data_IF_704240564818
#
_entry.id   IF_704240564818
#
_cell.length_a   1.000
_cell.length_b   1.000
_cell.length_c   1.000
_cell.angle_alpha   90.00
_cell.angle_beta   90.00
_cell.angle_gamma   90.00
#
_symmetry.space_group_name_H-M   'P 1'
#
loop_
_entity.id
_entity.type
_entity.pdbx_description
1 polymer ?
#
# COMPACT_ATOMS: atom_id res chain seq x y z
N UNK A 1 -4.58 69.92 8.86
CA UNK A 1 -4.15 68.65 8.19
C UNK A 1 -4.21 67.62 9.73
N UNK A 2 -4.12 66.87 9.58
CA UNK A 2 -4.34 64.88 10.74
C UNK A 2 -3.73 64.00 10.33
N UNK A 3 -2.25 63.43 10.72
CA UNK A 3 -1.64 62.91 10.08
C UNK A 3 -2.22 61.41 9.90
N UNK A 4 -2.13 60.71 9.12
CA UNK A 4 -3.00 59.64 9.15
C UNK A 4 -1.83 58.64 9.13
N UNK A 5 -2.12 57.87 10.69
CA UNK A 5 -1.25 56.66 11.28
C UNK A 5 -0.99 55.40 10.58
N UNK A 6 0.01 54.70 10.12
CA UNK A 6 -0.19 53.47 8.91
C UNK A 6 0.29 52.41 10.17
N UNK A 7 -1.07 51.82 10.70
CA UNK A 7 -0.15 50.63 11.21
C UNK A 7 0.39 49.60 10.21
N UNK A 8 1.44 48.94 10.51
CA UNK A 8 1.97 47.93 9.73
C UNK A 8 1.98 46.87 10.85
N UNK A 9 1.03 45.86 9.78
CA UNK A 9 0.74 44.70 10.70
C UNK A 9 2.03 43.99 10.33
N UNK A 10 3.29 43.56 11.20
CA UNK A 10 4.52 42.30 10.87
C UNK A 10 3.31 41.42 11.08
N UNK A 11 3.28 40.43 10.40
CA UNK A 11 2.82 38.78 10.25
C UNK A 11 4.43 38.70 10.42
N UNK A 12 3.91 37.60 11.90
CA UNK A 12 5.46 37.22 12.59
C UNK A 12 5.40 36.00 11.56
N UNK A 13 6.44 35.42 11.21
CA UNK A 13 6.10 34.08 10.85
C UNK A 13 5.87 32.93 11.41
N UNK A 14 4.77 32.27 11.19
CA UNK A 14 4.31 31.18 12.21
C UNK A 14 5.37 29.88 12.03
N UNK A 15 6.23 29.83 13.16
CA UNK A 15 7.09 28.53 13.20
C UNK A 15 6.59 27.13 13.00
N UNK A 16 7.08 26.40 12.62
CA UNK A 16 6.75 24.96 11.51
C UNK A 16 6.81 24.22 13.20
N UNK A 17 5.85 23.63 13.47
CA UNK A 17 5.75 22.87 14.58
C UNK A 17 7.03 21.85 14.57
N UNK A 18 7.86 21.91 15.65
CA UNK A 18 8.79 21.08 16.21
C UNK A 18 8.09 19.48 16.43
N UNK A 19 8.82 18.38 15.52
CA UNK A 19 8.15 16.95 15.76
C UNK A 19 8.87 16.64 17.34
N UNK A 20 7.73 15.65 17.94
CA UNK A 20 8.15 15.45 19.40
C UNK A 20 9.54 14.44 19.39
N UNK A 21 10.39 14.57 20.40
CA UNK A 21 11.67 13.47 20.76
C UNK A 21 10.28 12.13 21.21
N UNK A 22 11.58 11.04 20.88
CA UNK A 22 10.93 9.53 21.54
C UNK A 22 10.18 8.94 20.37
N UNK A 23 9.66 7.76 20.76
CA UNK A 23 9.30 6.58 19.79
C UNK A 23 7.65 6.72 19.98
N UNK A 24 7.07 6.74 18.40
CA UNK A 24 5.55 6.58 18.87
C UNK A 24 4.44 5.74 19.58
N UNK A 25 5.48 4.56 19.51
CA UNK A 25 5.01 3.29 20.47
C UNK A 25 4.80 3.72 22.14
N UNK A 26 5.71 5.01 22.44
CA UNK A 26 5.78 5.12 24.13
C UNK A 26 4.23 5.75 23.89
N UNK A 27 3.36 6.34 23.23
CA UNK A 27 2.09 7.07 23.28
C UNK A 27 1.27 6.94 22.13
N UNK A 28 0.65 4.81 22.35
CA UNK A 28 0.14 5.11 21.36
C UNK A 28 -1.65 5.86 21.89
N UNK A 29 -2.36 5.86 20.63
CA UNK A 29 -3.68 6.02 21.26
C UNK A 29 -4.12 4.58 21.94
N UNK A 30 -5.65 4.85 22.47
CA UNK A 30 -6.15 3.81 22.89
C UNK A 30 -7.08 3.11 22.09
N UNK A 31 -6.89 3.21 21.07
CA UNK A 31 -7.57 2.46 19.49
C UNK A 31 -6.65 2.06 18.50
N UNK A 32 -5.05 1.71 19.14
CA UNK A 32 -4.20 1.71 18.65
C UNK A 32 -3.17 0.70 19.37
N UNK A 33 -2.95 -0.81 18.87
CA UNK A 33 -2.46 -2.13 19.46
C UNK A 33 -1.11 -2.43 18.55
N UNK A 34 -0.57 -2.73 19.42
CA UNK A 34 1.31 -2.96 18.79
C UNK A 34 0.53 -4.86 18.68
N UNK A 35 0.29 -5.63 16.95
CA UNK A 35 0.26 -6.80 16.72
C UNK A 35 1.47 -7.53 17.09
N UNK A 36 2.42 -7.10 16.08
CA UNK A 36 3.97 -7.59 16.25
C UNK A 36 4.95 -6.85 16.13
N UNK A 37 5.74 -7.18 17.03
CA UNK A 37 7.37 -6.27 17.02
C UNK A 37 8.21 -6.61 15.97
N UNK A 38 7.90 -7.03 14.90
CA UNK A 38 8.60 -7.10 13.50
C UNK A 38 7.67 -7.43 12.48
N UNK A 39 8.18 -7.01 11.46
CA UNK A 39 7.41 -7.26 9.85
C UNK A 39 7.25 -5.69 9.21
N UNK A 40 6.23 -6.29 8.17
CA UNK A 40 6.03 -4.97 7.26
C UNK A 40 4.97 -5.47 6.04
N UNK A 41 4.13 -4.62 5.46
CA UNK A 41 3.25 -5.30 4.59
C UNK A 41 2.09 -6.05 4.39
N UNK A 42 1.36 -5.97 5.88
CA UNK A 42 0.31 -6.47 6.40
C UNK A 42 -1.04 -6.86 5.67
N UNK A 43 -1.44 -8.01 5.15
CA UNK A 43 -2.69 -8.13 4.55
C UNK A 43 -4.19 -8.68 5.49
N UNK A 44 -4.80 -8.43 5.25
CA UNK A 44 -5.92 -8.99 5.93
C UNK A 44 -6.78 -9.72 5.63
N UNK A 45 -7.05 -11.13 6.34
CA UNK A 45 -7.79 -12.42 5.17
C UNK A 45 -9.17 -12.32 5.21
N UNK A 46 -10.12 -12.53 3.83
CA UNK A 46 -10.99 -12.21 4.21
C UNK A 46 -12.68 -12.17 5.06
N UNK A 47 -11.77 -13.06 5.47
CA UNK A 47 -12.87 -13.31 7.08
C UNK A 47 -12.16 -12.34 8.88
N UNK A 48 -11.56 -11.52 8.01
CA UNK A 48 -11.00 -10.88 9.07
C UNK A 48 -10.41 -11.64 10.62
N UNK A 49 -9.89 -12.70 10.36
CA UNK A 49 -9.29 -13.84 11.38
C UNK A 49 -8.03 -13.67 11.03
N UNK A 50 -7.17 -13.02 10.53
CA UNK A 50 -5.52 -13.48 10.48
C UNK A 50 -5.35 -12.22 9.43
N UNK A 51 -4.14 -11.81 9.81
CA UNK A 51 -2.99 -11.53 9.27
C UNK A 51 -2.10 -11.77 8.40
N UNK A 52 -1.80 -11.75 7.22
CA UNK A 52 -0.56 -11.87 6.32
C UNK A 52 0.25 -10.55 6.46
N UNK A 53 1.76 -11.22 6.59
CA UNK A 53 2.83 -10.14 6.47
C UNK A 53 3.99 -10.98 6.14
N UNK A 54 4.86 -9.49 5.86
CA UNK A 54 6.24 -9.94 5.83
C UNK A 54 6.92 -10.03 7.00
N UNK A 55 7.77 -11.33 7.28
CA UNK A 55 9.08 -11.03 8.40
C UNK A 55 10.04 -9.31 7.66
N UNK A 56 10.10 -9.56 6.78
CA UNK A 56 11.75 -8.61 6.17
C UNK A 56 11.06 -8.17 5.14
N UNK A 57 10.95 -7.18 3.99
CA UNK A 57 11.78 -7.15 2.83
C UNK A 57 12.38 -8.39 1.95
N UNK A 58 11.82 -9.02 1.68
CA UNK A 58 12.71 -9.97 0.56
C UNK A 58 13.04 -11.14 1.51
N UNK A 59 12.02 -11.55 2.62
CA UNK A 59 12.21 -12.43 3.17
C UNK A 59 11.17 -13.36 3.33
N UNK A 60 10.94 -13.91 4.36
CA UNK A 60 9.63 -14.94 4.93
C UNK A 60 8.48 -14.50 4.91
N UNK A 61 7.25 -15.13 4.42
CA UNK A 61 6.05 -14.81 4.81
C UNK A 61 5.45 -15.21 5.99
N UNK A 62 4.64 -14.64 7.06
CA UNK A 62 4.17 -15.14 8.11
C UNK A 62 2.43 -14.84 8.10
N UNK A 63 1.72 -15.14 9.15
CA UNK A 63 0.86 -14.98 9.37
C UNK A 63 0.21 -15.64 10.84
N UNK A 64 -0.72 -14.69 11.63
CA UNK A 64 -0.73 -14.24 12.96
C UNK A 64 -2.30 -14.38 12.84
N UNK A 65 -2.95 -15.24 13.43
CA UNK A 65 -4.49 -15.60 14.13
C UNK A 65 -4.76 -14.17 15.19
N UNK A 66 -5.85 -13.41 15.04
CA UNK A 66 -5.92 -12.73 15.65
C UNK A 66 -6.35 -12.87 16.94
N UNK A 67 -6.94 -13.84 17.26
CA UNK A 67 -7.93 -14.84 18.60
C UNK A 67 -6.84 -14.93 19.12
N UNK A 68 -6.01 -16.01 18.86
CA UNK A 68 -4.86 -17.01 19.77
C UNK A 68 -3.75 -16.07 19.65
N UNK A 69 -3.17 -15.22 18.91
CA UNK A 69 -2.10 -14.15 18.55
C UNK A 69 -0.46 -15.36 18.22
N UNK A 70 -1.33 -16.36 17.78
CA UNK A 70 -0.16 -17.15 17.71
C UNK A 70 0.46 -17.37 15.48
N UNK A 71 1.27 -16.81 15.63
CA UNK A 71 2.26 -16.97 14.42
C UNK A 71 2.68 -17.89 13.29
N UNK A 72 2.46 -17.99 12.48
CA UNK A 72 2.84 -19.16 11.87
C UNK A 72 3.63 -18.75 10.60
N UNK A 73 5.01 -19.36 10.28
CA UNK A 73 5.75 -18.72 9.28
C UNK A 73 4.96 -19.83 8.44
N UNK A 74 4.80 -19.14 7.02
CA UNK A 74 4.48 -19.48 5.56
C UNK A 74 5.09 -20.26 4.32
N UNK A 75 6.82 -19.80 4.72
CA UNK A 75 7.33 -20.19 3.27
C UNK A 75 8.95 -20.67 4.60
N UNK A 76 8.92 -20.24 5.84
CA UNK A 76 10.22 -21.14 6.56
C UNK A 76 10.71 -22.62 6.01
N UNK A 77 10.21 -23.22 5.43
CA UNK A 77 10.95 -24.50 5.15
C UNK A 77 11.12 -24.75 3.40
N UNK A 78 10.90 -23.07 2.71
CA UNK A 78 11.35 -22.86 1.27
C UNK A 78 12.87 -22.60 1.50
N UNK A 79 13.88 -23.18 0.77
CA UNK A 79 14.95 -22.56 0.77
C UNK A 79 15.26 -21.07 -0.15
N UNK A 80 15.91 -20.35 0.52
CA UNK A 80 16.22 -19.04 -0.09
C UNK A 80 15.21 -18.25 -0.33
N UNK A 81 13.56 -18.29 0.23
CA UNK A 81 12.60 -17.59 0.30
C UNK A 81 12.94 -15.52 0.17
N UNK A 82 12.41 -15.11 -0.81
CA UNK A 82 12.91 -13.82 -1.36
C UNK A 82 11.61 -13.05 -1.59
N UNK A 83 10.26 -13.48 -0.65
CA UNK A 83 9.18 -12.60 -0.97
C UNK A 83 8.93 -11.06 -0.40
N UNK A 84 8.43 -10.66 -0.98
CA UNK A 84 8.04 -8.79 -1.07
C UNK A 84 7.00 -8.58 -0.24
N UNK A 85 5.80 -9.40 -1.41
CA UNK A 85 4.86 -9.63 -0.44
C UNK A 85 3.93 -10.89 -0.41
N UNK A 86 3.16 -10.94 0.84
CA UNK A 86 2.19 -11.43 0.56
C UNK A 86 0.37 -11.34 0.96
N UNK A 87 -0.33 -11.59 -0.04
CA UNK A 87 -1.43 -11.45 -0.07
C UNK A 87 -2.35 -12.51 0.37
N UNK A 88 -3.88 -12.66 0.96
CA UNK A 88 -4.81 -13.60 0.83
C UNK A 88 -5.84 -13.33 -0.70
N UNK A 89 -5.81 -14.47 -0.68
CA UNK A 89 -6.75 -14.83 -1.54
C UNK A 89 -8.35 -14.87 -1.55
N UNK A 90 -9.46 -14.97 -2.04
CA UNK A 90 -10.70 -15.03 -1.71
C UNK A 90 -11.27 -16.49 -1.00
N UNK A 91 -10.05 -17.91 -1.77
CA UNK A 91 -10.05 -18.75 -1.79
C UNK A 91 -9.50 -18.91 0.01
N UNK A 92 -8.84 -18.13 0.38
CA UNK A 92 -8.13 -18.19 1.92
C UNK A 92 -6.87 -19.00 1.56
N UNK A 93 -6.15 -18.90 0.21
CA UNK A 93 -4.40 -18.84 0.16
C UNK A 93 -4.45 -18.19 -0.08
N UNK A 94 -3.04 -18.24 -0.56
CA UNK A 94 -2.14 -16.88 -0.78
C UNK A 94 -1.66 -16.54 -2.32
N UNK A 95 -1.13 -15.09 -2.78
CA UNK A 95 -0.51 -14.68 -3.50
C UNK A 95 1.18 -13.89 -2.86
N UNK A 96 1.70 -14.80 -3.42
CA UNK A 96 3.31 -13.82 -2.97
C UNK A 96 3.39 -13.32 -4.41
N UNK A 97 4.42 -12.12 -4.18
CA UNK A 97 5.19 -11.49 -5.03
C UNK A 97 6.64 -11.45 -3.95
N UNK A 98 7.72 -11.62 -5.44
CA UNK A 98 9.33 -12.18 -5.09
C UNK A 98 9.56 -12.32 -6.36
N UNK A 99 10.96 -12.35 -6.47
CA UNK A 99 11.85 -12.13 -7.79
C UNK A 99 12.19 -14.01 -7.65
N UNK A 100 12.68 -14.75 -8.34
CA UNK A 100 13.32 -15.85 -8.58
C UNK A 100 14.34 -16.11 -7.89
N UNK A 101 15.52 -15.10 -8.37
CA UNK A 101 16.26 -14.92 -8.36
C UNK A 101 17.06 -13.35 -7.09
N UNK A 102 16.93 -13.57 -6.12
CA UNK A 102 17.32 -12.22 -5.38
C UNK A 102 18.58 -11.34 -5.73
N UNK A 103 18.70 -10.39 -6.75
CA UNK A 103 19.89 -9.67 -6.62
C UNK A 103 20.25 -8.77 -5.52
N UNK A 104 19.12 -7.64 -5.61
CA UNK A 104 19.53 -6.49 -4.48
C UNK A 104 18.21 -5.83 -4.00
N UNK A 105 17.83 -5.46 -3.24
CA UNK A 105 16.17 -4.66 -2.73
C UNK A 105 15.75 -3.73 -4.14
N UNK A 106 16.59 -2.85 -4.76
CA UNK A 106 16.25 -2.21 -5.71
C UNK A 106 16.15 -2.80 -6.67
N UNK A 107 17.02 -3.84 -7.49
CA UNK A 107 16.83 -4.78 -8.84
C UNK A 107 15.54 -5.32 -8.83
N UNK A 108 15.93 -6.39 -7.68
CA UNK A 108 14.57 -7.16 -7.38
C UNK A 108 13.48 -6.40 -7.26
N UNK A 109 13.33 -5.43 -6.85
CA UNK A 109 11.91 -4.90 -6.59
C UNK A 109 11.64 -4.33 -7.77
N UNK A 110 12.57 -3.59 -8.77
CA UNK A 110 11.59 -2.80 -10.29
C UNK A 110 12.04 -3.79 -10.95
N UNK A 111 12.38 -4.90 -11.28
CA UNK A 111 12.43 -6.05 -12.65
C UNK A 111 12.02 -7.20 -12.27
N UNK A 112 12.29 -8.06 -11.35
CA UNK A 112 12.20 -9.10 -10.87
C UNK A 112 11.59 -10.05 -10.75
N UNK A 113 10.59 -9.34 -9.81
CA UNK A 113 9.43 -9.70 -9.00
C UNK A 113 8.27 -10.38 -10.36
N UNK A 114 8.29 -11.37 -9.69
CA UNK A 114 6.69 -12.68 -10.62
C UNK A 114 6.08 -12.44 -9.40
N UNK A 115 4.52 -13.15 -9.69
CA UNK A 115 3.45 -13.67 -9.00
C UNK A 115 3.74 -15.28 -9.04
N UNK A 116 3.59 -15.63 -7.40
CA UNK A 116 3.38 -17.03 -7.15
C UNK A 116 2.39 -16.95 -6.30
N UNK A 117 1.51 -18.43 -6.26
CA UNK A 117 0.57 -19.17 -5.64
C UNK A 117 1.08 -19.77 -4.66
N UNK A 118 0.40 -19.91 -2.93
CA UNK A 118 0.62 -21.01 -2.04
C UNK A 118 -0.72 -20.68 -1.76
N UNK A 119 -1.03 -22.57 -1.23
CA UNK A 119 -1.76 -23.15 -0.85
C UNK A 119 -1.96 -22.81 0.84
N UNK A 120 -2.96 -22.52 1.33
CA UNK A 120 -3.14 -22.47 2.44
C UNK A 120 -2.81 -23.88 3.67
N UNK A 121 -2.74 -24.69 3.15
CA UNK A 121 -2.10 -25.99 3.62
C UNK A 121 -1.03 -26.14 4.02
N UNK A 122 -0.23 -26.74 5.46
CA UNK A 122 0.24 -26.85 6.03
C UNK A 122 1.48 -27.11 5.31
N UNK A 123 2.53 -26.99 4.88
CA UNK A 123 3.46 -27.15 4.30
C UNK A 123 3.63 -27.55 2.40
N UNK A 124 2.32 -26.34 2.16
CA UNK A 124 2.12 -26.47 0.99
C UNK A 124 3.95 -25.36 0.70
N UNK A 125 3.90 -25.66 -0.64
CA UNK A 125 5.31 -24.88 -1.23
C UNK A 125 4.87 -23.87 -2.41
N UNK A 126 5.44 -22.51 -2.53
CA UNK A 126 5.03 -21.88 -3.90
C UNK A 126 5.50 -22.21 -5.00
N UNK A 127 4.31 -21.41 -5.67
CA UNK A 127 4.06 -22.14 -7.26
C UNK A 127 4.22 -20.91 -8.22
N UNK A 128 4.90 -20.93 -9.19
CA UNK A 128 4.25 -19.48 -10.04
C UNK A 128 3.98 -19.66 -10.74
N UNK A 129 3.70 -18.64 -11.24
CA UNK A 129 2.29 -18.12 -12.39
C UNK A 129 3.36 -18.12 -13.81
N UNK A 130 4.29 -17.63 -13.46
CA UNK A 130 5.40 -17.24 -14.37
C UNK A 130 5.00 -15.71 -15.17
N UNK A 131 4.64 -15.00 -14.46
CA UNK A 131 4.17 -13.49 -14.70
C UNK A 131 4.92 -12.59 -14.07
N UNK A 132 5.78 -11.86 -14.81
CA UNK A 132 6.20 -10.49 -13.81
C UNK A 132 5.53 -9.61 -14.11
N UNK A 133 5.56 -8.62 -12.62
CA UNK A 133 5.21 -7.34 -12.57
C UNK A 133 5.76 -6.44 -11.74
N UNK A 134 5.23 -5.36 -11.52
CA UNK A 134 5.99 -4.29 -10.49
C UNK A 134 5.58 -4.86 -8.94
N UNK A 135 5.46 -3.72 -8.50
CA UNK A 135 5.28 -3.99 -6.48
C UNK A 135 4.22 -4.28 -6.51
N UNK A 136 2.99 -3.67 -7.15
CA UNK A 136 1.99 -3.42 -6.78
C UNK A 136 0.58 -4.41 -7.04
N UNK A 137 -0.32 -4.93 -6.33
CA UNK A 137 -1.10 -5.99 -6.46
C UNK A 137 -2.71 -5.74 -6.10
N UNK A 138 -3.61 -5.52 -6.63
CA UNK A 138 -4.82 -5.29 -6.08
C UNK A 138 -5.83 -6.94 -5.87
N UNK A 139 -5.60 -7.53 -4.93
CA UNK A 139 -6.18 -8.68 -4.94
C UNK A 139 -8.07 -8.33 -3.90
N UNK A 140 -9.07 -9.18 -5.04
CA UNK A 140 -10.56 -9.00 -4.44
C UNK A 140 -10.58 -9.87 -3.12
N UNK A 141 -11.48 -9.27 -2.36
CA UNK A 141 -11.58 -9.68 -1.27
C UNK A 141 -12.67 -11.16 -1.71
N UNK A 142 -13.42 -10.98 -2.81
CA UNK A 142 -14.81 -11.83 -2.66
C UNK A 142 -14.83 -12.56 -4.25
N UNK A 143 -13.79 -12.57 -4.85
CA UNK A 143 -13.51 -13.22 -6.41
C UNK A 143 -12.30 -13.58 -6.36
N UNK A 144 -11.68 -14.61 -6.98
CA UNK A 144 -10.06 -14.73 -7.44
C UNK A 144 -9.69 -14.02 -8.40
N UNK A 145 -10.09 -12.65 -7.94
CA UNK A 145 -9.43 -11.46 -9.50
C UNK A 145 -8.53 -10.47 -8.52
N UNK A 146 -7.12 -10.17 -9.53
CA UNK A 146 -6.19 -9.88 -9.23
C UNK A 146 -6.23 -8.48 -10.33
N UNK A 147 -5.62 -7.71 -9.90
CA UNK A 147 -5.00 -6.46 -11.13
C UNK A 147 -3.91 -6.36 -10.77
N UNK A 148 -2.78 -6.17 -11.75
CA UNK A 148 -1.05 -6.18 -10.88
C UNK A 148 -0.19 -4.99 -12.52
N UNK A 149 0.48 -4.27 -11.97
CA UNK A 149 1.30 -3.83 -12.76
C UNK A 149 2.21 -3.83 -13.55
N UNK A 150 2.83 -3.76 -14.74
CA UNK A 150 3.80 -3.92 -15.38
C UNK A 150 4.39 -2.74 -15.75
N UNK A 151 5.65 -2.14 -16.53
CA UNK A 151 6.47 -1.49 -16.83
C UNK A 151 7.35 -2.23 -17.96
N UNK A 152 7.75 -1.17 -18.96
CA UNK A 152 9.11 -1.90 -19.35
C UNK A 152 10.15 -3.07 -18.96
N UNK A 153 10.18 -3.01 -17.87
CA UNK A 153 11.55 -3.88 -17.17
C UNK A 153 10.82 -5.01 -16.59
N UNK A 154 9.02 -5.66 -16.99
CA UNK A 154 8.37 -6.77 -16.96
C UNK A 154 7.64 -7.25 -18.15
N UNK A 155 8.02 -6.19 -18.97
CA UNK A 155 6.70 -6.37 -20.28
C UNK A 155 7.51 -5.94 -21.57
N UNK A 156 8.34 -6.14 -22.65
CA UNK A 156 9.11 -5.60 -23.72
C UNK A 156 8.04 -5.09 -24.39
N UNK A 157 6.68 -5.38 -24.43
CA UNK A 157 5.54 -4.57 -25.54
C UNK A 157 5.28 -3.68 -24.68
N UNK A 158 5.44 -3.09 -23.34
CA UNK A 158 5.20 -1.92 -22.81
C UNK A 158 6.39 -0.81 -23.26
N UNK A 159 5.92 0.38 -23.61
CA UNK A 159 7.24 1.16 -23.54
C UNK A 159 7.63 1.93 -22.90
N UNK A 160 9.49 2.38 -23.48
CA UNK A 160 9.95 2.70 -22.49
C UNK A 160 8.96 4.02 -21.74
N UNK A 161 9.11 4.02 -20.05
CA UNK A 161 8.66 5.28 -19.65
C UNK A 161 7.08 5.21 -18.95
N UNK A 162 6.45 3.93 -20.00
CA UNK A 162 5.14 3.50 -19.93
C UNK A 162 4.89 2.70 -18.34
N UNK A 163 3.45 2.55 -18.08
CA UNK A 163 3.36 1.51 -17.30
C UNK A 163 1.97 1.14 -17.76
N UNK A 164 1.68 -0.32 -17.73
CA UNK A 164 -0.01 -0.45 -17.44
C UNK A 164 -0.71 -1.60 -16.27
N UNK A 165 -2.26 -1.11 -16.56
CA UNK A 165 -2.65 -1.99 -15.15
C UNK A 165 -3.55 -3.01 -16.03
N UNK A 166 -3.03 -4.63 -15.68
CA UNK A 166 -3.77 -5.79 -16.33
C UNK A 166 -4.75 -6.32 -15.14
N UNK A 167 -5.99 -7.17 -15.41
CA UNK A 167 -6.82 -7.61 -14.43
C UNK A 167 -6.60 -8.81 -15.36
N UNK A 168 -6.78 -10.06 -14.26
CA UNK A 168 -6.85 -11.52 -14.21
C UNK A 168 -7.45 -12.25 -13.41
N UNK A 169 -8.19 -13.48 -13.05
CA UNK A 169 -8.73 -14.46 -12.42
C UNK A 169 -7.69 -15.63 -12.80
N UNK A 170 -7.11 -15.74 -11.32
CA UNK A 170 -6.09 -16.76 -10.84
C UNK A 170 -7.13 -17.97 -10.80
N UNK A 171 -6.79 -19.41 -11.33
CA UNK A 171 -7.31 -20.40 -11.52
C UNK A 171 -6.20 -21.40 -10.55
N UNK A 172 -6.54 -22.02 -10.44
CA UNK A 172 -5.79 -23.54 -9.51
C UNK A 172 -6.38 -25.04 -10.34
N UNK A 173 -5.65 -25.66 -10.76
CA UNK A 173 -5.84 -26.99 -11.18
C UNK A 173 -4.57 -27.95 -10.33
N UNK A 174 -5.04 -28.83 -9.76
CA UNK A 174 -4.20 -30.15 -9.32
C UNK A 174 -3.05 -29.32 -8.50
N UNK A 175 -3.26 -28.02 -8.08
CA UNK A 175 -2.14 -27.12 -7.35
C UNK A 175 -1.29 -26.16 -8.62
N UNK A 176 -1.58 -26.23 -9.81
CA UNK A 176 -1.28 -25.54 -10.49
C UNK A 176 -1.94 -24.35 -10.81
N UNK A 177 -1.13 -23.20 -10.10
CA UNK A 177 -1.71 -21.92 -10.82
C UNK A 177 -1.25 -21.71 -12.27
N UNK A 178 -3.00 -20.67 -12.83
CA UNK A 178 -2.99 -20.06 -13.80
C UNK A 178 -3.86 -19.16 -13.59
N UNK A 179 -3.41 -17.45 -14.69
CA UNK A 179 -4.13 -16.18 -14.75
C UNK A 179 -4.94 -16.52 -16.32
N UNK A 180 -6.34 -16.49 -15.83
CA UNK A 180 -7.38 -16.24 -16.87
C UNK A 180 -7.60 -15.00 -17.18
N UNK A 181 -8.43 -14.56 -18.12
CA UNK A 181 -8.94 -13.76 -18.65
C UNK A 181 -8.48 -12.26 -18.49
N UNK A 182 -7.16 -12.75 -18.76
CA UNK A 182 -6.11 -11.56 -18.69
C UNK A 182 -6.24 -10.34 -19.24
N UNK A 183 -6.57 -9.33 -19.17
CA UNK A 183 -6.84 -8.14 -19.90
C UNK A 183 -6.07 -6.97 -19.57
N UNK A 184 -5.53 -6.01 -20.72
CA UNK A 184 -4.89 -5.28 -20.07
C UNK A 184 -5.84 -4.41 -19.81
N UNK A 185 -5.80 -3.49 -19.08
CA UNK A 185 -7.47 -2.28 -18.74
C UNK A 185 -7.39 -0.69 -18.85
N UNK A 186 -5.75 -0.23 -18.52
CA UNK A 186 -5.23 0.62 -18.81
C UNK A 186 -3.76 1.30 -18.86
N UNK A 187 -3.10 1.42 -19.82
CA UNK A 187 -1.70 1.89 -19.52
C UNK A 187 -1.12 3.58 -20.31
N UNK A 188 -0.54 3.99 -19.24
CA UNK A 188 -0.02 5.40 -19.11
C UNK A 188 0.53 5.45 -20.50
N UNK A 189 1.07 6.39 -21.12
CA UNK A 189 1.70 7.11 -22.28
C UNK A 189 2.98 7.41 -22.08
N UNK A 190 3.30 7.60 -20.88
CA UNK A 190 4.91 8.62 -20.54
C UNK A 190 4.78 7.94 -18.78
N UNK A 191 6.33 8.63 -18.59
CA UNK A 191 7.18 8.54 -17.59
C UNK A 191 6.39 9.55 -16.36
N UNK A 192 5.28 10.00 -16.89
CA UNK A 192 4.43 11.09 -15.96
C UNK A 192 3.81 10.38 -14.70
N UNK A 193 3.42 9.33 -14.95
CA UNK A 193 2.56 8.67 -14.29
C UNK A 193 2.92 7.12 -14.25
N UNK A 194 4.19 6.71 -13.48
CA UNK A 194 3.88 5.12 -13.03
C UNK A 194 2.73 4.69 -12.36
N UNK A 195 2.27 3.55 -12.67
CA UNK A 195 1.20 2.98 -12.21
C UNK A 195 1.26 1.90 -11.28
N UNK A 196 0.66 2.04 -9.92
CA UNK A 196 0.60 0.46 -8.90
C UNK A 196 -0.77 0.29 -8.86
N UNK A 197 -1.41 -0.85 -9.10
CA UNK A 197 -2.35 -1.37 -8.62
C UNK A 197 -2.78 -1.61 -7.73
N UNK A 198 -3.68 -1.26 -6.45
CA UNK A 198 -3.72 -0.96 -5.18
C UNK A 198 -4.93 -2.15 -4.60
N UNK A 199 -6.11 -1.49 -4.54
CA UNK A 199 -7.27 -2.62 -4.48
C UNK A 199 -8.47 -2.25 -5.00
N UNK A 200 -9.55 -3.44 -5.15
CA UNK A 200 -10.65 -3.41 -5.56
C UNK A 200 -11.86 -2.55 -5.03
N UNK A 201 -12.68 -1.87 -5.60
CA UNK A 201 -14.13 -2.15 -5.02
C UNK A 201 -14.67 -1.82 -5.71
N UNK A 202 -15.92 -1.47 -5.06
CA UNK A 202 -17.66 -1.70 -6.04
C UNK A 202 -17.94 -2.68 -6.74
N UNK A 203 -18.03 -3.88 -5.90
CA UNK A 203 -17.86 -5.25 -6.34
C UNK A 203 -16.87 -5.77 -7.62
N UNK A 204 -15.63 -5.30 -7.22
CA UNK A 204 -14.43 -5.75 -8.39
C UNK A 204 -14.65 -4.94 -9.69
N UNK A 205 -15.77 -3.92 -9.93
CA UNK A 205 -15.93 -3.20 -11.33
C UNK A 205 -15.13 -1.87 -11.01
N UNK A 206 -14.41 -1.88 -9.88
CA UNK A 206 -13.79 -0.11 -9.39
C UNK A 206 -12.13 -0.66 -9.11
N UNK A 207 -11.56 -0.37 -9.46
CA UNK A 207 -9.78 0.09 -8.94
C UNK A 207 -9.38 0.77 -8.69
N UNK A 208 -8.43 1.23 -7.62
CA UNK A 208 -7.62 1.99 -6.97
C UNK A 208 -6.16 1.94 -7.37
N UNK A 209 -5.61 2.72 -8.14
CA UNK A 209 -3.89 2.52 -8.67
C UNK A 209 -3.37 3.64 -7.85
N UNK A 210 -1.57 3.29 -7.87
CA UNK A 210 -1.01 5.00 -7.19
C UNK A 210 -0.42 5.42 -8.52
N UNK A 211 -0.68 6.62 -9.36
CA UNK A 211 0.50 7.51 -10.10
C UNK A 211 1.49 7.81 -9.27
N UNK A 212 2.63 7.12 -9.22
CA UNK A 212 4.14 8.01 -8.86
C UNK A 212 4.33 8.76 -9.87
N UNK A 213 4.67 9.85 -10.05
CA UNK A 213 5.10 11.23 -10.39
C UNK A 213 6.55 11.47 -10.28
N UNK A 214 7.01 11.88 -11.22
CA UNK A 214 8.40 12.56 -11.40
C UNK A 214 9.02 13.35 -9.78
N UNK A 215 9.93 13.37 -9.18
CA UNK A 215 10.41 13.68 -8.23
C UNK A 215 9.81 13.28 -7.11
N UNK A 216 9.71 12.04 -6.83
CA UNK A 216 9.03 10.84 -5.48
C UNK A 216 7.49 11.95 -5.24
N UNK A 217 6.72 12.18 -6.07
CA UNK A 217 5.96 12.60 -5.60
C UNK A 217 4.47 11.25 -6.31
N UNK A 218 3.55 11.41 -5.56
CA UNK A 218 2.45 10.39 -6.16
C UNK A 218 0.94 11.29 -5.87
N UNK A 219 -0.64 10.59 -7.02
CA UNK A 219 -1.74 10.78 -6.73
C UNK A 219 -2.60 9.73 -6.97
N UNK A 220 -3.25 9.69 -6.10
CA UNK A 220 -4.17 9.07 -6.02
C UNK A 220 -5.35 8.43 -7.13
N UNK A 221 -5.30 7.58 -7.34
CA UNK A 221 -6.07 7.37 -9.09
C UNK A 221 -7.26 6.08 -9.01
N UNK A 222 -8.51 5.98 -9.71
CA UNK A 222 -9.23 5.50 -9.81
C UNK A 222 -9.74 5.09 -11.07
N UNK A 223 -10.17 3.55 -11.30
CA UNK A 223 -10.08 3.12 -12.64
C UNK A 223 -11.53 2.49 -12.53
N UNK A 224 -12.08 3.20 -13.48
CA UNK A 224 -13.89 2.13 -13.72
C UNK A 224 -13.40 1.14 -14.98
N UNK A 225 -13.60 -0.06 -14.45
CA UNK A 225 -12.65 -1.35 -15.21
C UNK A 225 -13.63 -1.64 -16.69
N UNK A 226 -15.09 -1.04 -16.59
CA UNK A 226 -16.44 -1.15 -17.25
C UNK A 226 -16.33 -0.32 -18.48
N UNK A 227 -15.54 1.11 -18.02
CA UNK A 227 -15.63 2.34 -19.06
C UNK A 227 -14.17 2.75 -19.56
N UNK A 228 -12.80 1.83 -18.44
CA UNK A 228 -12.08 2.98 -18.77
C UNK A 228 -11.71 4.01 -18.36
N UNK A 229 -12.30 4.49 -17.64
CA UNK A 229 -12.37 6.08 -17.17
C UNK A 229 -11.34 6.46 -15.96
N UNK A 230 -10.35 7.16 -16.22
CA UNK A 230 -9.39 6.71 -15.06
C UNK A 230 -9.54 8.50 -14.02
N UNK A 231 -9.72 8.91 -12.79
CA UNK A 231 -9.78 9.68 -12.07
C UNK A 231 -8.77 9.63 -11.03
N UNK A 232 -8.58 11.10 -10.72
CA UNK A 232 -7.88 11.19 -9.72
C UNK A 232 -8.35 11.88 -8.95
N UNK A 233 -8.36 11.36 -8.18
CA UNK A 233 -9.16 11.39 -6.30
C UNK A 233 -8.65 12.75 -5.53
N UNK A 234 -6.76 12.66 -5.55
CA UNK A 234 -5.97 13.34 -4.35
C UNK A 234 -6.25 14.84 -4.97
N UNK A 235 -6.37 14.80 -6.39
CA UNK A 235 -6.40 16.51 -6.66
C UNK A 235 -5.12 17.42 -6.06
N UNK A 236 -4.04 17.06 -5.59
CA UNK A 236 -3.24 17.85 -4.94
C UNK A 236 -2.20 17.51 -5.39
N UNK A 237 -1.74 18.57 -6.25
CA UNK A 237 -0.15 18.45 -7.33
C UNK A 237 1.20 19.17 -6.33
N UNK A 238 2.09 18.45 -6.45
CA UNK A 238 2.76 18.83 -5.27
C UNK A 238 3.09 18.20 -4.15
N UNK A 239 2.40 17.06 -4.06
CA UNK A 239 2.39 16.34 -2.81
C UNK A 239 2.57 15.03 -2.94
N UNK A 240 2.81 13.89 -1.86
CA UNK A 240 2.70 12.73 -1.84
C UNK A 240 1.26 11.98 -1.52
N UNK A 241 0.69 11.30 -2.15
CA UNK A 241 -0.32 11.03 -1.97
C UNK A 241 -0.49 9.13 -2.21
N UNK A 242 -0.15 8.00 -1.78
CA UNK A 242 -0.03 6.83 -2.42
C UNK A 242 -0.95 6.11 -2.05
N UNK A 243 -1.92 5.23 -2.62
CA UNK A 243 -3.03 5.04 -2.47
C UNK A 243 -2.93 3.45 -1.83
N UNK A 244 -3.59 3.03 -0.70
CA UNK A 244 -3.72 1.84 -0.15
C UNK A 244 -5.24 1.32 0.15
N UNK A 245 -5.44 0.52 1.78
CA UNK A 245 -6.32 -0.31 1.84
C UNK A 245 -7.39 0.76 1.52
N UNK A 246 -8.83 0.00 0.66
CA UNK A 246 -10.35 0.25 0.69
C UNK A 246 -11.04 0.25 2.18
N UNK A 247 -11.79 0.87 2.29
CA UNK A 247 -13.18 0.82 2.94
C UNK A 247 -14.05 0.09 2.67
N UNK A 248 -14.76 -0.97 3.01
CA UNK A 248 -15.97 -1.75 2.83
C UNK A 248 -16.99 -1.48 1.61
N UNK A 249 -17.31 0.25 2.22
CA UNK A 249 -18.25 0.88 1.56
C UNK A 249 -18.16 1.69 -0.06
N UNK A 250 -16.96 1.60 -0.10
CA UNK A 250 -16.41 1.81 -1.47
C UNK A 250 -16.43 3.39 -1.50
N UNK A 251 -16.35 4.13 -0.32
CA UNK A 251 -16.27 5.87 -0.19
C UNK A 251 -15.40 6.42 -0.05
N UNK A 252 -14.44 5.57 0.47
CA UNK A 252 -13.15 6.15 1.10
C UNK A 252 -12.11 4.60 0.85
N UNK A 253 -10.21 5.72 1.09
CA UNK A 253 -9.65 4.70 0.67
C UNK A 253 -8.56 5.33 1.91
N UNK A 254 -7.73 4.38 2.44
CA UNK A 254 -6.00 5.00 2.78
C UNK A 254 -5.27 5.51 2.24
N UNK A 255 -5.14 6.32 2.69
CA UNK A 255 -3.95 7.08 1.76
C UNK A 255 -2.58 7.44 2.46
N UNK A 256 -1.33 6.90 2.42
CA UNK A 256 -0.03 7.73 2.64
C UNK A 256 0.52 8.84 2.06
N UNK A 257 0.24 10.03 3.08
CA UNK A 257 -0.03 11.24 2.34
C UNK A 257 1.04 11.96 3.06
N UNK A 258 1.86 12.73 2.56
CA UNK A 258 3.18 13.96 3.28
C UNK A 258 2.09 15.03 3.67
N UNK A 259 0.95 15.18 3.96
CA UNK A 259 0.34 16.56 3.67
C UNK A 259 0.75 17.43 5.42
N UNK A 260 1.26 16.49 6.36
CA UNK A 260 1.18 17.30 7.72
C UNK A 260 2.89 17.88 7.64
N UNK A 261 3.53 17.81 6.76
CA UNK A 261 4.54 18.55 6.20
C UNK A 261 4.34 19.75 5.88
N UNK A 262 3.61 20.70 6.05
CA UNK A 262 2.99 21.92 5.81
C UNK A 262 2.65 22.54 6.94
N UNK A 263 2.59 21.36 8.37
CA UNK A 263 2.47 22.31 9.53
C UNK A 263 3.99 22.08 10.15
N UNK A 264 4.67 20.76 10.04
CA UNK A 264 5.62 20.24 10.50
C UNK A 264 6.76 20.33 9.81
N UNK A 265 6.82 20.84 8.61
CA UNK A 265 8.39 20.77 7.80
C UNK A 265 8.43 19.70 7.40
N UNK A 266 9.70 19.71 6.44
CA UNK A 266 10.11 18.70 6.16
C UNK A 266 10.35 18.35 4.71
N UNK A 267 11.06 17.25 3.76
CA UNK A 267 10.86 16.98 2.75
C UNK A 267 9.42 16.26 2.56
N UNK A 268 9.02 16.44 1.09
CA UNK A 268 7.88 16.08 0.86
C UNK A 268 8.54 14.39 -0.08
N UNK A 269 7.45 13.32 -0.02
CA UNK A 269 7.94 12.08 -0.48
C UNK A 269 6.80 11.07 0.48
N UNK A 270 7.56 9.84 0.35
CA UNK A 270 7.43 8.70 1.04
C UNK A 270 8.14 8.80 2.56
N UNK A 271 9.39 9.79 2.69
CA UNK A 271 9.88 9.33 3.78
C UNK A 271 9.35 10.22 4.89
N UNK A 272 8.31 11.19 4.10
CA UNK A 272 7.45 12.03 5.69
C UNK A 272 5.86 11.89 5.57
N UNK A 273 5.26 10.30 5.78
CA UNK A 273 4.25 10.26 5.79
C UNK A 273 3.37 9.65 7.11
N UNK A 274 2.49 9.70 6.74
CA UNK A 274 1.53 9.21 7.97
C UNK A 274 -0.26 8.51 6.93
N UNK A 275 -0.48 8.03 7.63
CA UNK A 275 -2.26 7.31 7.17
C UNK A 275 -2.83 8.07 7.27
N UNK A 276 -3.76 8.73 6.15
CA UNK A 276 -4.55 9.77 6.06
C UNK A 276 -6.17 8.83 5.18
N UNK A 277 -7.22 9.77 5.43
CA UNK A 277 -8.66 8.64 4.88
C UNK A 277 -8.89 9.88 4.08
N UNK A 278 -9.37 9.41 2.65
CA UNK A 278 -9.14 10.08 1.29
C UNK A 278 -11.19 9.76 1.05
N UNK A 279 -11.85 10.57 0.92
CA UNK A 279 -13.33 10.31 0.25
C UNK A 279 -12.64 10.13 -1.19
N UNK A 280 -13.63 9.27 -1.74
CA UNK A 280 -13.99 8.75 -3.14
C UNK A 280 -14.43 9.82 -4.12
N UNK A 281 -15.01 10.71 -3.64
CA UNK A 281 -16.12 12.03 -4.53
C UNK A 281 -15.41 12.55 -5.52
N UNK A 282 -13.96 12.12 -5.77
CA UNK A 282 -13.61 12.83 -6.82
C UNK A 282 -13.00 14.45 -6.24
N UNK A 283 -13.62 15.19 -5.41
CA UNK A 283 -13.17 16.34 -4.85
C UNK A 283 -11.83 17.03 -4.23
N UNK A 284 -11.21 16.09 -3.74
CA UNK A 284 -9.83 16.13 -3.76
C UNK A 284 -9.61 16.51 -2.11
N UNK A 285 -10.90 17.16 -1.16
CA UNK A 285 -10.93 17.78 -0.30
C UNK A 285 -11.25 17.30 1.06
N UNK A 286 -11.66 15.73 1.40
CA UNK A 286 -11.75 15.37 2.57
C UNK A 286 -10.85 14.15 2.66
N UNK A 287 -9.82 14.74 3.48
CA UNK A 287 -8.74 14.29 4.12
C UNK A 287 -8.84 14.00 5.54
N UNK A 288 -8.67 13.13 5.60
CA UNK A 288 -8.63 12.98 7.68
C UNK A 288 -7.36 12.53 8.09
N UNK A 289 -6.64 12.89 8.40
CA UNK A 289 -5.08 12.16 9.23
C UNK A 289 -5.76 11.51 10.30
N UNK A 290 -5.45 9.87 10.06
CA UNK A 290 -5.41 8.75 10.89
C UNK A 290 -4.38 8.26 11.99
N UNK A 291 -3.18 8.58 11.43
CA UNK A 291 -1.91 8.34 12.56
C UNK A 291 -1.27 9.50 12.93
N UNK A 292 -0.09 9.49 13.50
CA UNK A 292 0.61 10.63 14.33
C UNK A 292 1.72 10.54 14.36
N UNK A 293 2.44 9.14 13.59
CA UNK A 293 3.48 8.50 13.58
C UNK A 293 4.58 9.67 13.24
N UNK A 294 4.13 10.88 12.05
CA UNK A 294 5.67 11.53 11.65
C UNK A 294 5.72 12.61 12.82
N UNK A 295 4.41 12.93 13.92
CA UNK A 295 4.62 14.09 14.52
C UNK A 295 6.25 13.88 15.26
N UNK A 296 6.88 12.54 15.59
CA UNK A 296 7.67 12.19 16.52
C UNK A 296 8.79 11.88 15.68
N UNK A 297 10.07 12.33 15.93
CA UNK A 297 11.52 12.49 15.02
C UNK A 297 11.71 10.75 14.72
N UNK A 298 11.85 10.62 13.26
CA UNK A 298 12.30 9.76 12.32
C UNK A 298 11.44 8.74 12.47
N UNK A 299 10.00 8.76 12.75
CA UNK A 299 8.54 7.90 12.79
C UNK A 299 7.69 7.91 11.65
N UNK A 300 7.12 7.27 11.11
CA UNK A 300 6.29 7.46 9.99
C UNK A 300 5.53 5.98 10.14
N UNK A 301 3.88 6.08 9.68
CA UNK A 301 3.18 5.08 9.74
C UNK A 301 3.01 4.68 8.39
N UNK A 302 3.12 3.33 7.47
CA UNK A 302 2.73 3.22 6.28
C UNK A 302 2.25 2.07 5.93
N UNK A 303 1.84 1.54 4.93
CA UNK A 303 1.17 -0.28 4.20
C UNK A 303 0.12 -0.23 5.03
N UNK A 304 -1.11 1.11 4.85
CA UNK A 304 -2.24 0.53 5.80
C UNK A 304 -3.70 -0.72 4.58
N UNK A 305 -3.89 -1.41 5.50
CA UNK A 305 -4.97 -2.49 4.37
C UNK A 305 -6.28 -2.40 5.89
N UNK A 306 -7.38 -2.22 5.05
CA UNK A 306 -8.33 -2.38 5.90
C UNK A 306 -9.28 -3.39 5.59
N UNK A 307 -10.07 -3.74 6.90
CA UNK A 307 -10.57 -4.92 7.09
C UNK A 307 -12.21 -5.03 6.28
N UNK A 308 -12.40 -5.81 5.85
CA UNK A 308 -13.62 -6.30 5.25
C UNK A 308 -15.09 -6.21 5.89
N UNK A 309 -15.02 -5.88 7.28
CA UNK A 309 -15.65 -5.36 8.18
C UNK A 309 -15.94 -3.70 8.10
N UNK A 310 -14.57 -3.31 7.86
CA UNK A 310 -14.64 -2.03 8.38
C UNK A 310 -14.35 -1.53 9.71
N UNK A 311 -13.83 -2.79 10.63
CA UNK A 311 -13.92 -2.25 11.88
C UNK A 311 -12.29 -1.83 12.85
N UNK A 312 -11.49 -2.73 11.81
CA UNK A 312 -10.00 -2.09 11.59
C UNK A 312 -9.08 -1.73 10.37
N UNK A 313 -7.89 -1.44 10.41
CA UNK A 313 -7.11 -1.34 9.48
C UNK A 313 -6.00 -2.29 10.54
N UNK A 314 -4.97 -2.73 9.25
CA UNK A 314 -3.46 -3.18 9.58
C UNK A 314 -2.50 -2.10 9.30
N UNK A 315 -1.53 -1.62 9.58
CA UNK A 315 -0.30 -0.97 9.33
C UNK A 315 0.65 -0.77 9.86
N UNK A 316 1.90 -0.35 9.54
CA UNK A 316 3.29 -0.80 10.14
C UNK A 316 4.00 0.35 10.61
N UNK A 317 4.67 0.13 11.62
CA UNK A 317 5.76 1.20 12.02
C UNK A 317 6.33 1.05 10.97
N UNK A 318 7.14 2.54 10.17
CA UNK A 318 8.17 2.29 9.54
C UNK A 318 9.51 3.63 9.99
N UNK A 319 10.66 3.83 9.49
CA UNK A 319 11.32 5.06 9.80
C UNK A 319 11.51 5.84 8.45
N UNK A 320 11.23 7.27 8.92
CA UNK A 320 11.90 8.18 7.81
C UNK A 320 12.47 7.89 6.59
N UNK A 321 13.99 7.43 7.22
CA UNK A 321 14.94 7.18 6.88
C UNK A 321 15.55 5.93 5.75
N UNK A 322 14.54 4.99 5.68
CA UNK A 322 13.94 3.67 5.58
C UNK A 322 13.81 3.99 4.15
N UNK A 323 14.37 2.87 2.83
CA UNK A 323 13.21 2.41 1.79
C UNK A 323 11.79 2.55 2.18
N UNK A 324 11.09 3.21 1.25
CA UNK A 324 9.38 2.45 1.26
C UNK A 324 9.30 1.34 1.03
N UNK A 325 8.55 1.07 1.82
CA UNK A 325 7.61 -0.52 2.45
C UNK A 325 8.71 -1.50 3.90
N UNK A 326 9.70 -0.66 4.36
CA UNK A 326 10.60 -1.23 5.50
C UNK A 326 9.70 -0.71 6.87
N UNK A 327 9.74 -1.93 7.69
CA UNK A 327 8.97 -2.19 8.11
C UNK A 327 9.34 -2.51 9.97
N UNK A 328 8.86 -2.24 11.05
CA UNK A 328 9.40 -3.08 12.27
C UNK A 328 8.22 -3.12 12.98
N UNK A 329 7.26 -3.95 12.48
CA UNK A 329 6.24 -3.97 13.46
C UNK A 329 4.84 -3.81 12.74
N UNK A 330 3.72 -4.84 13.14
CA UNK A 330 2.41 -4.43 12.82
C UNK A 330 1.73 -3.89 13.76
N UNK A 331 0.18 -3.24 13.41
CA UNK A 331 -0.03 -3.11 14.37
C UNK A 331 -1.49 -2.50 13.79
N UNK A 332 -2.67 -2.58 14.45
CA UNK A 332 -4.02 -2.64 14.56
C UNK A 332 -4.77 -1.14 15.07
N UNK A 333 -5.21 -0.76 13.68
CA UNK A 333 -6.09 0.60 14.54
C UNK A 333 -7.52 0.36 14.40
N UNK A 334 -8.26 0.78 15.59
CA UNK A 334 -9.43 0.16 15.64
C UNK A 334 -10.44 1.69 14.95
N UNK A 335 -11.05 1.04 14.07
CA UNK A 335 -12.06 2.70 13.89
C UNK A 335 -13.12 3.02 15.25
N UNK A 336 -13.38 3.86 15.54
CA UNK A 336 -14.77 4.10 16.20
C UNK A 336 -16.12 3.73 15.48
N UNK A 337 -16.79 2.86 16.41
CA UNK A 337 -18.31 2.83 16.13
C UNK A 337 -18.86 4.27 15.71
#
# INVERSE_FOLDING_TARGET
MKPLAVAVLLALPLAAAQRQPGDPLDRLPANVEVLTDFGERADISPDNRRVAFMAKSFGDAMVIDLASRRIRCLTCSVPAAVFLRVMHLSSGDYLLIGPDHFENIRVSRSRDNELWYLSKERGAKPVKFHEKLSEGVAVSKTSMKIAYSQTHAQADDVAAGASRLVVADVAVQNGVPSLLNRKIVYESQDDRCTLEAQDFYDRDVKMTATCYEPKGLASVMGLDLATGEMTNFSKAPGTYNEVEGIFPDGRFTCVEADRQVDTLGGARGAGNIDIWKLALDGTGKDFVRLTHFNDYEGGKASNPVVSTDGRFMAFQLAKTTDPAGVGYGILLYWFKK
#
